data_IF_476306635909
#
_entry.id   IF_476306635909
#
_cell.length_a   1.000
_cell.length_b   1.000
_cell.length_c   1.000
_cell.angle_alpha   90.00
_cell.angle_beta   90.00
_cell.angle_gamma   90.00
#
_symmetry.space_group_name_H-M   'P 1'
#
loop_
_entity.id
_entity.type
_entity.pdbx_description
1 polymer ?
#
# COMPACT_ATOMS: atom_id res chain seq x y z
N UNK A 1 -10.87 78.77 -18.95
CA UNK A 1 -9.67 78.05 -18.78
C UNK A 1 -10.01 76.83 -18.31
N UNK A 2 -10.28 75.88 -18.93
CA UNK A 2 -10.85 74.41 -18.38
C UNK A 2 -9.70 73.49 -17.98
N UNK A 3 -9.86 72.74 -17.30
CA UNK A 3 -9.61 71.26 -16.77
C UNK A 3 -7.64 71.69 -16.62
N UNK A 4 -7.25 70.45 -15.10
CA UNK A 4 -7.94 69.11 -14.28
C UNK A 4 -7.26 68.78 -14.18
N UNK A 5 -6.51 68.83 -13.00
CA UNK A 5 -4.92 68.08 -12.55
C UNK A 5 -5.10 66.56 -11.57
N UNK A 6 -6.25 65.86 -11.70
CA UNK A 6 -6.47 65.00 -10.68
C UNK A 6 -5.37 63.54 -10.91
N UNK A 7 -4.53 63.87 -9.95
CA UNK A 7 -3.33 62.88 -9.02
C UNK A 7 -4.07 61.88 -9.19
N UNK A 8 -3.53 61.25 -10.08
CA UNK A 8 -3.18 59.73 -10.55
C UNK A 8 -2.98 58.83 -9.74
N UNK A 9 -3.07 58.42 -8.45
CA UNK A 9 -3.01 57.38 -7.61
C UNK A 9 -2.52 55.87 -8.24
N UNK A 10 -1.24 56.14 -8.10
CA UNK A 10 -0.27 55.34 -8.56
C UNK A 10 -0.45 53.68 -7.49
N UNK A 11 -1.53 53.26 -7.97
CA UNK A 11 -1.66 51.76 -7.16
C UNK A 11 -1.69 50.71 -8.10
N UNK A 12 -0.81 50.74 -8.86
CA UNK A 12 -0.70 49.57 -9.65
C UNK A 12 0.30 49.06 -9.26
N UNK A 13 0.68 47.98 -8.44
CA UNK A 13 1.62 47.22 -8.40
C UNK A 13 1.85 45.91 -6.76
N UNK A 14 0.54 44.95 -7.23
CA UNK A 14 0.79 43.65 -6.98
C UNK A 14 -0.47 43.26 -6.83
N UNK A 15 -0.69 42.50 -7.84
CA UNK A 15 -1.98 41.70 -8.01
C UNK A 15 -1.55 40.83 -9.37
N UNK A 16 -0.10 40.64 -9.20
CA UNK A 16 0.25 39.22 -10.26
C UNK A 16 0.66 38.14 -9.76
N UNK A 17 -0.17 36.93 -9.86
CA UNK A 17 -0.02 35.26 -9.17
C UNK A 17 -1.99 35.50 -8.50
N UNK A 18 -2.95 35.81 -8.92
CA UNK A 18 -3.57 34.51 -9.03
C UNK A 18 -3.13 33.49 -9.72
N UNK A 19 -2.82 32.47 -8.71
CA UNK A 19 -2.20 31.36 -9.33
C UNK A 19 -3.64 30.52 -9.51
N UNK A 20 -3.36 30.09 -11.33
CA UNK A 20 -4.54 29.52 -11.72
C UNK A 20 -5.54 28.76 -10.89
N UNK A 21 -6.49 29.09 -11.27
CA UNK A 21 -7.92 28.40 -10.88
C UNK A 21 -7.63 27.15 -11.34
N UNK A 22 -7.17 25.83 -10.70
CA UNK A 22 -6.81 24.61 -11.32
C UNK A 22 -8.00 24.20 -11.79
N UNK A 23 -8.30 24.24 -12.43
CA UNK A 23 -9.84 23.36 -13.41
C UNK A 23 -10.06 22.08 -13.07
N UNK A 24 -9.08 21.47 -12.77
CA UNK A 24 -8.65 20.22 -12.43
C UNK A 24 -9.89 20.24 -10.96
N UNK A 25 -9.26 20.69 -10.05
CA UNK A 25 -9.60 20.51 -8.60
C UNK A 25 -11.23 20.86 -8.98
N UNK A 26 -12.19 21.73 -9.92
CA UNK A 26 -13.39 21.99 -9.73
C UNK A 26 -13.88 20.63 -10.29
N UNK A 27 -13.69 19.62 -11.08
CA UNK A 27 -13.85 18.68 -12.27
C UNK A 27 -13.61 17.84 -10.77
N UNK A 28 -12.12 17.55 -10.20
CA UNK A 28 -12.51 16.57 -9.12
C UNK A 28 -13.45 16.29 -7.98
N UNK A 29 -13.99 18.04 -7.46
CA UNK A 29 -15.17 18.05 -6.49
C UNK A 29 -16.17 17.47 -7.33
N UNK A 30 -16.29 17.65 -8.56
CA UNK A 30 -17.86 16.96 -9.22
C UNK A 30 -17.74 15.83 -9.69
N UNK A 31 -16.44 15.08 -9.83
CA UNK A 31 -16.20 13.72 -9.73
C UNK A 31 -16.00 12.85 -8.54
N UNK A 32 -15.66 13.40 -7.68
CA UNK A 32 -15.78 12.52 -6.18
C UNK A 32 -16.79 12.85 -5.39
N UNK A 33 -17.60 13.39 -5.17
CA UNK A 33 -19.08 13.52 -5.13
C UNK A 33 -19.22 14.00 -3.41
N UNK A 34 -20.34 14.79 -3.05
CA UNK A 34 -19.99 15.47 -1.74
C UNK A 34 -19.24 14.65 -0.42
N UNK A 35 -19.82 13.31 0.05
CA UNK A 35 -19.20 12.47 0.58
C UNK A 35 -17.05 12.39 0.72
N UNK A 36 -16.97 12.24 -0.34
CA UNK A 36 -15.54 12.71 -0.87
C UNK A 36 -15.02 13.88 -0.76
N UNK A 37 -15.82 14.83 -0.98
CA UNK A 37 -14.85 16.00 -0.83
C UNK A 37 -15.27 16.44 0.34
N UNK A 38 -16.26 16.09 1.35
CA UNK A 38 -16.15 16.34 2.90
C UNK A 38 -14.88 15.83 3.47
N UNK A 39 -15.10 14.54 3.01
CA UNK A 39 -13.32 13.70 3.48
C UNK A 39 -12.33 15.05 3.10
N UNK A 40 -11.60 15.40 1.78
CA UNK A 40 -10.92 16.55 1.54
C UNK A 40 -10.26 16.81 1.84
N UNK A 41 -11.87 18.12 2.39
CA UNK A 41 -11.97 18.81 3.31
C UNK A 41 -10.88 18.77 4.44
N UNK A 42 -11.84 17.96 5.16
CA UNK A 42 -11.04 17.28 6.81
C UNK A 42 -9.32 17.36 6.26
N UNK A 43 -9.50 16.28 5.28
CA UNK A 43 -7.73 16.50 5.04
C UNK A 43 -7.16 17.77 4.71
N UNK A 44 -7.49 18.46 4.52
CA UNK A 44 -7.10 19.76 4.16
C UNK A 44 -6.58 21.33 4.98
N UNK A 45 -7.61 20.85 5.89
CA UNK A 45 -7.53 21.80 7.34
C UNK A 45 -5.99 22.34 7.60
N UNK A 46 -6.05 23.61 7.55
CA UNK A 46 -6.96 24.61 8.28
C UNK A 46 -7.30 24.73 6.47
N UNK A 47 -6.27 24.59 5.47
CA UNK A 47 -6.18 25.41 4.15
C UNK A 47 -7.77 24.91 3.00
N UNK A 48 -8.10 25.60 2.18
CA UNK A 48 -8.77 25.23 1.38
C UNK A 48 -8.75 24.06 0.07
N UNK A 49 -9.24 23.38 -0.23
CA UNK A 49 -8.97 22.41 -0.92
C UNK A 49 -8.73 22.90 -2.26
N UNK A 50 -9.15 23.97 -2.67
CA UNK A 50 -9.06 25.09 -3.89
C UNK A 50 -8.43 26.20 -3.97
N UNK A 51 -6.88 25.84 -2.83
CA UNK A 51 -6.24 25.99 -3.15
C UNK A 51 -4.64 25.66 -3.23
N UNK A 52 -4.78 24.17 -2.94
CA UNK A 52 -3.63 23.34 -3.54
C UNK A 52 -3.87 22.41 -4.80
N UNK A 53 -2.97 22.45 -5.19
CA UNK A 53 -3.15 21.56 -6.37
C UNK A 53 -3.76 19.99 -6.56
N UNK A 54 -3.60 19.58 -8.18
CA UNK A 54 -4.95 18.67 -8.02
C UNK A 54 -3.39 17.53 -7.32
N UNK A 55 -2.80 17.44 -7.87
CA UNK A 55 -1.83 16.34 -7.42
C UNK A 55 -1.39 15.86 -6.03
N UNK A 56 -1.44 16.94 -5.24
CA UNK A 56 -1.32 17.53 -3.51
C UNK A 56 -2.85 16.46 -3.17
N UNK A 57 -3.76 16.96 -3.75
CA UNK A 57 -5.09 16.63 -3.26
C UNK A 57 -5.58 14.84 -3.83
N UNK A 58 -5.31 14.25 -4.61
CA UNK A 58 -4.90 13.34 -5.33
C UNK A 58 -4.32 12.24 -4.02
N UNK A 59 -3.42 12.69 -4.30
CA UNK A 59 -2.11 11.92 -3.23
C UNK A 59 -2.65 12.17 -1.85
N UNK A 60 -3.72 12.94 -1.26
CA UNK A 60 -3.69 13.36 0.11
C UNK A 60 -5.24 12.17 0.32
N UNK A 61 -6.01 11.82 -0.59
CA UNK A 61 -6.88 11.07 -1.13
C UNK A 61 -6.30 9.76 -1.52
N UNK A 62 -5.66 9.41 -2.14
CA UNK A 62 -5.13 7.82 -2.61
C UNK A 62 -4.23 7.37 -0.78
N UNK A 63 -3.58 8.28 -0.14
CA UNK A 63 -3.13 8.13 1.21
C UNK A 63 -3.81 7.27 2.04
N UNK A 64 -5.27 8.16 2.25
CA UNK A 64 -5.91 8.04 3.30
C UNK A 64 -6.61 6.66 3.00
N UNK A 65 -7.31 6.28 1.69
CA UNK A 65 -8.10 6.14 0.98
C UNK A 65 -7.53 4.34 0.49
N UNK A 66 -6.16 4.87 0.45
CA UNK A 66 -5.47 3.26 0.24
C UNK A 66 -4.38 3.27 1.64
N UNK A 67 -4.35 3.10 2.60
CA UNK A 67 -3.55 3.12 3.27
C UNK A 67 -2.23 1.83 2.87
N UNK A 68 -0.97 1.83 3.11
CA UNK A 68 0.03 0.95 3.21
C UNK A 68 -0.45 -0.10 4.13
N UNK A 69 -0.46 -0.95 3.81
CA UNK A 69 -0.70 -2.33 4.30
C UNK A 69 0.46 -2.64 5.67
N UNK A 70 -0.61 -3.16 6.46
CA UNK A 70 0.38 -3.07 7.77
C UNK A 70 1.22 -4.78 7.56
N UNK A 71 2.28 -4.98 8.03
CA UNK A 71 2.53 -5.87 7.77
C UNK A 71 2.47 -7.14 8.99
N UNK A 72 2.02 -6.80 9.95
CA UNK A 72 1.15 -7.80 11.39
C UNK A 72 0.09 -7.95 10.94
N UNK A 73 -0.37 -6.98 10.16
CA UNK A 73 -1.73 -7.80 9.39
C UNK A 73 -1.95 -8.55 7.95
N UNK A 74 -1.13 -8.39 6.96
CA UNK A 74 -0.57 -9.26 6.40
C UNK A 74 0.01 -11.00 6.72
N UNK A 75 0.82 -10.42 7.77
CA UNK A 75 0.99 -11.90 8.44
C UNK A 75 -0.06 -12.60 9.33
N UNK A 76 -1.07 -11.73 10.07
CA UNK A 76 -2.46 -12.23 10.64
C UNK A 76 -3.07 -13.08 9.46
N UNK A 77 -3.51 -12.18 8.35
CA UNK A 77 -4.00 -12.86 6.95
C UNK A 77 -3.25 -14.20 6.68
N UNK A 78 -1.89 -14.22 6.86
CA UNK A 78 -1.10 -15.56 6.14
C UNK A 78 -1.52 -16.77 7.21
N UNK A 79 -1.74 -16.72 8.25
CA UNK A 79 -1.72 -17.53 9.58
C UNK A 79 -3.28 -18.10 9.59
N UNK A 80 -4.39 -17.28 9.51
CA UNK A 80 -6.01 -17.22 9.02
C UNK A 80 -6.12 -17.80 7.93
N UNK A 81 -5.36 -18.10 6.99
CA UNK A 81 -5.84 -18.41 5.41
C UNK A 81 -5.28 -19.88 5.79
N UNK A 82 -7.21 -20.75 5.71
CA UNK A 82 -7.19 -21.96 5.78
C UNK A 82 -7.72 -22.81 4.57
N UNK A 83 -7.60 -23.88 4.01
CA UNK A 83 -8.30 -24.71 2.80
C UNK A 83 -9.81 -24.53 3.01
N UNK A 84 -10.63 -23.64 1.91
CA UNK A 84 -12.00 -23.64 2.35
C UNK A 84 -12.55 -25.46 1.93
N UNK A 85 -13.95 -25.71 2.73
CA UNK A 85 -14.30 -26.72 2.20
C UNK A 85 -14.87 -26.48 0.25
N UNK A 86 -14.79 -27.35 -0.16
CA UNK A 86 -14.60 -27.26 -1.86
C UNK A 86 -13.84 -26.40 -2.59
N UNK A 87 -12.46 -25.73 -1.47
CA UNK A 87 -11.76 -25.10 -2.17
C UNK A 87 -10.31 -26.10 -3.05
N UNK A 88 -10.28 -26.20 -4.31
CA UNK A 88 -8.78 -27.18 -4.89
C UNK A 88 -7.65 -26.28 -4.07
N UNK A 89 -6.71 -27.67 -3.71
CA UNK A 89 -5.49 -27.11 -3.16
C UNK A 89 -4.68 -26.38 -3.71
N UNK A 90 -4.87 -26.78 -5.08
CA UNK A 90 -3.91 -25.22 -5.48
C UNK A 90 -4.36 -23.93 -5.61
N UNK A 91 -5.21 -23.60 -5.72
CA UNK A 91 -6.26 -22.43 -5.14
C UNK A 91 -5.66 -21.82 -4.15
N UNK A 92 -5.92 -22.47 -3.01
CA UNK A 92 -5.45 -22.78 -1.15
C UNK A 92 -3.79 -22.25 -1.66
N UNK A 93 -2.91 -22.80 -2.34
CA UNK A 93 -1.60 -22.81 -1.94
C UNK A 93 -1.41 -21.38 -2.42
N UNK A 94 -1.48 -21.29 -4.36
CA UNK A 94 -1.47 -19.94 -4.74
C UNK A 94 -2.00 -18.80 -3.60
N UNK A 95 -2.88 -18.59 -3.32
CA UNK A 95 -3.88 -17.41 -2.45
C UNK A 95 -2.62 -17.45 -1.10
N UNK A 96 -2.16 -18.78 -0.49
CA UNK A 96 -1.24 -18.57 0.56
C UNK A 96 0.29 -18.12 0.36
N UNK A 97 0.75 -18.57 -1.18
CA UNK A 97 2.16 -17.73 -1.44
C UNK A 97 1.46 -16.54 -1.85
N UNK A 98 0.48 -15.52 -2.41
CA UNK A 98 0.68 -14.52 -2.79
C UNK A 98 0.68 -13.60 -1.16
N UNK A 99 0.06 -14.54 0.01
CA UNK A 99 -0.15 -13.60 1.16
C UNK A 99 1.25 -13.79 1.89
N UNK A 100 2.18 -14.77 1.38
CA UNK A 100 3.15 -15.03 2.35
C UNK A 100 4.20 -13.74 1.31
N UNK A 101 4.44 -13.22 0.09
CA UNK A 101 4.45 -12.14 -0.62
C UNK A 101 4.59 -11.02 -0.10
N UNK A 102 3.32 -10.76 0.77
CA UNK A 102 2.74 -9.62 1.61
C UNK A 102 3.44 -9.08 2.55
N UNK A 103 4.10 -10.67 3.33
CA UNK A 103 4.29 -10.29 4.82
C UNK A 103 5.82 -10.34 4.93
N UNK A 104 6.89 -10.14 4.19
CA UNK A 104 7.83 -9.54 3.75
C UNK A 104 7.69 -8.00 4.07
N UNK A 105 8.71 -7.15 4.91
CA UNK A 105 8.66 -5.93 4.81
C UNK A 105 9.99 -5.42 3.81
N UNK A 106 9.78 -5.12 2.81
CA UNK A 106 10.94 -4.86 1.73
C UNK A 106 11.64 -3.78 2.04
N UNK A 107 11.21 -2.82 3.39
CA UNK A 107 12.28 -1.72 3.84
C UNK A 107 13.17 -2.64 4.83
N UNK A 108 12.73 -3.71 5.31
CA UNK A 108 13.67 -4.33 6.63
C UNK A 108 14.55 -5.15 6.10
N UNK A 109 14.32 -5.97 4.75
CA UNK A 109 15.32 -6.44 4.12
C UNK A 109 16.55 -5.76 3.89
N UNK A 110 16.60 -4.12 3.65
CA UNK A 110 17.50 -3.55 3.52
C UNK A 110 18.89 -3.36 4.52
N UNK A 111 18.51 -3.73 5.80
CA UNK A 111 19.36 -3.67 7.00
C UNK A 111 19.80 -4.90 7.80
N UNK A 112 19.03 -6.02 7.02
CA UNK A 112 19.36 -7.36 7.64
C UNK A 112 20.05 -7.95 6.75
N UNK A 113 20.59 -7.60 6.01
CA UNK A 113 22.19 -8.39 4.74
C UNK A 113 23.42 -7.95 5.54
N UNK A 114 23.47 -7.72 7.13
CA UNK A 114 24.44 -8.07 7.98
C UNK A 114 23.93 -9.19 8.99
N UNK A 115 24.16 -10.39 8.69
CA UNK A 115 23.82 -11.40 10.05
C UNK A 115 22.88 -13.10 9.70
N UNK A 116 22.82 -13.33 8.04
CA UNK A 116 22.21 -14.49 8.24
C UNK A 116 23.42 -15.64 7.75
N UNK A 117 23.91 -15.32 9.18
CA UNK A 117 25.04 -16.75 9.14
C UNK A 117 23.53 -17.92 9.80
N UNK A 118 22.41 -18.43 9.09
CA UNK A 118 21.88 -19.44 10.05
C UNK A 118 22.63 -20.44 10.01
N UNK A 119 22.40 -20.78 11.24
CA UNK A 119 23.45 -22.67 11.29
C UNK A 119 22.76 -23.51 10.40
N UNK A 120 23.04 -23.60 9.58
CA UNK A 120 22.78 -25.36 8.34
C UNK A 120 22.50 -26.61 9.47
N UNK A 121 21.88 -26.59 10.79
CA UNK A 121 21.39 -28.05 11.80
C UNK A 121 21.63 -29.05 10.36
N UNK A 122 23.10 -29.86 10.37
CA UNK A 122 22.64 -30.96 9.45
C UNK A 122 21.76 -32.06 9.99
N UNK A 123 20.84 -32.71 8.82
CA UNK A 123 19.90 -33.69 9.26
C UNK A 123 20.64 -35.04 9.49
N UNK A 124 20.95 -35.39 11.00
CA UNK A 124 21.27 -36.88 11.82
C UNK A 124 20.59 -37.70 10.91
N UNK A 125 21.38 -38.53 9.93
CA UNK A 125 20.88 -40.08 9.24
C UNK A 125 20.68 -40.66 10.30
N UNK A 126 20.07 -41.23 10.81
CA UNK A 126 19.74 -42.54 11.41
C UNK A 126 19.83 -44.16 10.84
N UNK A 127 21.00 -44.72 10.36
CA UNK A 127 21.42 -45.87 9.65
C UNK A 127 20.04 -46.93 9.58
N UNK A 128 19.31 -47.21 8.54
CA UNK A 128 18.87 -48.03 8.15
C UNK A 128 19.03 -49.14 8.82
N UNK A 129 17.42 -49.66 9.23
CA UNK A 129 17.98 -51.76 10.13
C UNK A 129 16.79 -51.82 8.65
N UNK A 130 17.28 -52.43 8.12
CA UNK A 130 16.37 -53.54 7.32
C UNK A 130 16.22 -54.30 7.89
N UNK A 131 15.24 -55.19 8.27
CA UNK A 131 14.95 -56.70 8.77
C UNK A 131 13.86 -57.00 7.33
N UNK A 132 14.22 -58.00 6.57
CA UNK A 132 13.34 -58.85 5.75
C UNK A 132 12.49 -60.09 6.35
N UNK A 133 11.54 -60.26 5.54
CA UNK A 133 10.64 -61.25 6.21
C UNK A 133 11.51 -62.39 5.06
N UNK A 134 11.69 -63.44 6.24
CA UNK A 134 12.34 -65.14 5.44
C UNK A 134 10.92 -65.47 5.33
N UNK A 135 10.47 -65.87 4.20
CA UNK A 135 9.64 -66.50 3.84
C UNK A 135 9.80 -68.29 4.03
N UNK A 136 8.94 -68.95 4.71
CA UNK A 136 9.07 -70.45 4.56
C UNK A 136 8.68 -71.17 3.37
N UNK A 137 8.88 -71.94 2.43
CA UNK A 137 8.24 -72.53 1.39
C UNK A 137 9.23 -73.88 1.32
N UNK A 138 8.48 -75.06 1.23
CA UNK A 138 8.10 -76.66 1.79
C UNK A 138 8.87 -77.66 1.21
N UNK A 139 8.92 -78.53 2.67
CA UNK A 139 9.81 -79.83 1.74
C UNK A 139 9.33 -81.10 1.25
N UNK A 140 9.88 -81.33 0.59
CA UNK A 140 9.12 -82.60 -0.33
C UNK A 140 8.45 -83.76 0.06
#
# INVERSE_FOLDING_TARGET
>A
MTEAETAGTHFAGRLGQLEPFDESASDLAYIIGPKTYGLLKSLTTPDLPSTKSFEVLKKALSDHLSPKPSVIGERAKFHRRCQKEGEGSFNWRRDKDQLLGRTTDPDREASDQEGSEFLVVQPSVDPVTSSAPTTSGPDA
#
